data_IF_226336705748
#
_entry.id   IF_226336705748
#
_cell.length_a   1.000
_cell.length_b   1.000
_cell.length_c   1.000
_cell.angle_alpha   90.00
_cell.angle_beta   90.00
_cell.angle_gamma   90.00
#
_symmetry.space_group_name_H-M   'P 1'
#
loop_
_entity.id
_entity.type
_entity.pdbx_description
1 polymer ?
#
# COMPACT_ATOMS: atom_id res chain seq x y z
N UNK A 1 11.99 -62.18 -57.98
CA UNK A 1 12.13 -60.44 -57.40
C UNK A 1 11.39 -59.63 -57.07
N UNK A 2 10.59 -59.48 -55.88
CA UNK A 2 9.69 -59.58 -55.18
C UNK A 2 9.91 -57.97 -54.26
N UNK A 3 9.53 -56.81 -54.88
CA UNK A 3 9.94 -55.77 -54.27
C UNK A 3 9.01 -55.73 -52.91
N UNK A 4 9.11 -55.98 -51.42
CA UNK A 4 8.55 -55.65 -50.29
C UNK A 4 8.16 -53.75 -50.50
N UNK A 5 7.47 -53.93 -50.69
CA UNK A 5 6.59 -52.20 -50.24
C UNK A 5 6.47 -51.95 -48.78
N UNK A 6 7.37 -51.51 -48.18
CA UNK A 6 7.41 -51.33 -46.96
C UNK A 6 6.25 -50.75 -46.75
N UNK A 7 4.72 -50.89 -45.68
CA UNK A 7 4.14 -49.93 -45.73
C UNK A 7 4.25 -49.85 -44.03
N UNK A 8 4.53 -48.38 -44.37
CA UNK A 8 4.52 -47.36 -42.55
C UNK A 8 4.24 -45.91 -43.19
N UNK A 9 3.91 -45.69 -42.10
CA UNK A 9 3.55 -44.08 -41.92
C UNK A 9 2.00 -43.79 -42.20
N UNK A 10 0.97 -44.30 -41.29
CA UNK A 10 -0.11 -43.70 -40.94
C UNK A 10 -0.59 -43.90 -39.71
N UNK A 11 0.24 -42.95 -38.52
CA UNK A 11 -0.23 -43.01 -37.29
C UNK A 11 -0.85 -41.29 -37.02
N UNK A 12 -2.35 -41.89 -36.45
CA UNK A 12 -2.90 -40.96 -36.54
C UNK A 12 -2.80 -39.70 -35.31
N UNK A 13 -2.27 -40.30 -34.24
CA UNK A 13 -2.08 -40.15 -32.98
C UNK A 13 -1.19 -38.37 -32.78
N UNK A 14 -0.05 -38.37 -33.71
CA UNK A 14 0.51 -37.26 -34.08
C UNK A 14 -0.11 -35.89 -34.21
N UNK A 15 -0.95 -35.76 -35.09
CA UNK A 15 -1.63 -34.85 -35.03
C UNK A 15 -2.49 -33.98 -34.40
N UNK A 16 -3.19 -34.98 -33.30
CA UNK A 16 -4.13 -34.65 -32.46
C UNK A 16 -3.45 -34.32 -31.32
N UNK A 17 -2.26 -34.43 -31.06
CA UNK A 17 -1.30 -33.91 -29.71
C UNK A 17 -0.76 -32.86 -30.00
N UNK A 18 -0.64 -32.61 -30.93
CA UNK A 18 0.54 -31.02 -31.69
C UNK A 18 -0.95 -30.03 -31.53
N UNK A 19 -2.41 -30.65 -32.04
CA UNK A 19 -2.99 -29.40 -31.63
C UNK A 19 -3.97 -29.02 -29.92
N UNK A 20 -3.97 -30.04 -29.60
CA UNK A 20 -4.02 -29.93 -27.87
C UNK A 20 -3.08 -29.60 -27.05
N UNK A 21 -1.34 -29.49 -27.59
CA UNK A 21 -0.81 -28.70 -27.04
C UNK A 21 -0.65 -26.77 -27.77
N UNK A 22 -0.95 -26.87 -28.78
CA UNK A 22 -1.30 -25.19 -29.08
C UNK A 22 -2.73 -25.12 -28.91
N UNK A 23 -3.36 -25.67 -28.59
CA UNK A 23 -4.27 -24.89 -27.62
C UNK A 23 -4.18 -24.64 -26.53
N UNK A 24 -3.35 -25.51 -25.80
CA UNK A 24 -3.35 -25.05 -23.95
C UNK A 24 -2.10 -23.86 -23.88
N UNK A 25 -1.09 -23.63 -25.03
CA UNK A 25 -0.42 -22.78 -25.32
C UNK A 25 -0.50 -21.09 -25.81
N UNK A 26 -1.92 -21.67 -26.29
CA UNK A 26 -3.06 -19.93 -26.83
C UNK A 26 -3.50 -19.83 -25.49
N UNK A 27 -3.89 -20.72 -24.80
CA UNK A 27 -5.13 -20.87 -23.67
C UNK A 27 -4.35 -19.76 -22.19
N UNK A 28 -3.07 -20.31 -22.19
CA UNK A 28 -1.51 -19.61 -21.39
C UNK A 28 -1.07 -18.68 -21.93
N UNK A 29 -1.08 -18.17 -23.15
CA UNK A 29 -0.96 -17.03 -23.43
C UNK A 29 -1.62 -15.75 -23.16
N UNK A 30 -3.42 -16.37 -23.87
CA UNK A 30 -3.88 -15.58 -23.44
C UNK A 30 -4.92 -14.97 -22.16
N UNK A 31 -4.51 -16.11 -20.93
CA UNK A 31 -4.26 -16.02 -19.55
C UNK A 31 -3.74 -14.81 -19.03
N UNK A 32 -2.22 -14.87 -19.50
CA UNK A 32 -1.23 -14.69 -19.56
C UNK A 32 -1.14 -12.47 -19.48
N UNK A 33 -1.43 -12.35 -21.21
CA UNK A 33 -2.04 -11.33 -21.93
C UNK A 33 -2.93 -10.53 -21.02
N UNK A 34 -4.33 -11.19 -20.51
CA UNK A 34 -5.27 -10.49 -19.99
C UNK A 34 -4.49 -10.32 -18.38
N UNK A 35 -3.83 -10.96 -17.60
CA UNK A 35 -3.63 -10.75 -16.69
C UNK A 35 -2.95 -9.46 -16.25
N UNK A 36 -1.73 -9.16 -17.62
CA UNK A 36 -0.76 -8.39 -17.88
C UNK A 36 -1.67 -7.04 -18.09
N UNK A 37 -2.65 -7.12 -18.53
CA UNK A 37 -3.59 -5.80 -19.60
C UNK A 37 -3.91 -5.31 -17.92
N UNK A 38 -4.68 -6.22 -16.96
CA UNK A 38 -5.55 -5.97 -15.89
C UNK A 38 -4.47 -5.49 -15.28
N UNK A 39 -3.36 -6.07 -14.78
CA UNK A 39 -2.30 -4.96 -13.81
C UNK A 39 -2.04 -3.56 -14.22
N UNK A 40 -1.68 -3.39 -15.73
CA UNK A 40 -1.74 -2.08 -16.16
C UNK A 40 -2.64 -1.30 -16.02
N UNK A 41 -4.36 -1.56 -16.17
CA UNK A 41 -5.17 -0.83 -16.08
C UNK A 41 -5.52 -0.67 -14.40
N UNK A 42 -5.20 -1.67 -13.54
CA UNK A 42 -4.93 -1.35 -12.14
C UNK A 42 -4.00 -0.41 -11.85
N UNK A 43 -2.72 -0.51 -12.43
CA UNK A 43 -1.77 0.39 -11.50
C UNK A 43 -1.89 1.90 -12.63
N UNK A 44 -2.86 2.16 -13.51
CA UNK A 44 -3.09 3.48 -14.34
C UNK A 44 -4.10 4.07 -13.85
N UNK A 45 -5.42 3.22 -13.05
CA UNK A 45 -6.26 3.78 -11.83
C UNK A 45 -5.69 4.32 -10.37
N UNK A 46 -4.89 3.44 -9.97
CA UNK A 46 -4.09 3.76 -8.73
C UNK A 46 -3.37 5.23 -8.89
N UNK A 47 -2.62 4.92 -9.99
CA UNK A 47 -1.54 5.99 -10.06
C UNK A 47 -2.25 7.46 -10.07
N UNK A 48 -3.63 7.59 -11.25
CA UNK A 48 -4.57 8.31 -11.56
C UNK A 48 -5.15 9.22 -9.70
N UNK A 49 -5.19 8.02 -8.81
CA UNK A 49 -5.78 8.38 -7.75
C UNK A 49 -4.46 8.99 -6.42
N UNK A 50 -3.56 8.06 -6.88
CA UNK A 50 -2.29 8.90 -6.34
C UNK A 50 -2.34 10.57 -6.73
N UNK A 51 -1.77 10.51 -7.56
CA UNK A 51 -1.55 11.92 -8.65
C UNK A 51 -2.66 13.40 -8.66
N UNK A 52 -3.89 12.69 -7.95
CA UNK A 52 -4.82 13.33 -7.75
C UNK A 52 -5.30 13.72 -6.21
N UNK A 53 -4.99 12.91 -5.59
CA UNK A 53 -4.88 12.92 -3.93
C UNK A 53 -3.56 14.33 -3.37
N UNK A 54 -2.21 13.85 -4.11
CA UNK A 54 -1.22 14.65 -4.34
C UNK A 54 -1.29 16.48 -4.68
N UNK A 55 -2.28 16.70 -5.32
CA UNK A 55 -2.64 17.50 -6.20
C UNK A 55 -3.55 18.65 -4.85
N UNK A 56 -4.26 17.65 -4.66
CA UNK A 56 -5.32 17.75 -4.06
C UNK A 56 -5.29 18.49 -2.32
N UNK A 57 -3.91 17.52 -1.96
CA UNK A 57 -3.26 17.88 -1.14
C UNK A 57 -2.45 19.36 -1.05
N UNK A 58 -1.68 19.52 -2.42
CA UNK A 58 -1.14 20.74 -2.65
C UNK A 58 -1.85 21.73 -2.71
N UNK A 59 -3.15 21.76 -2.89
CA UNK A 59 -4.71 22.58 -3.34
C UNK A 59 -4.57 22.94 -4.39
N UNK A 60 -3.90 22.48 -5.18
CA UNK A 60 -4.46 22.80 -6.84
C UNK A 60 -4.97 21.60 -7.29
N UNK A 61 -6.01 22.18 -8.10
CA UNK A 61 -6.94 21.36 -8.89
C UNK A 61 -6.00 20.43 -10.24
N UNK A 62 -6.50 19.67 -10.30
CA UNK A 62 -6.09 18.31 -11.61
C UNK A 62 -6.48 18.82 -12.54
N UNK A 63 -5.84 19.70 -13.22
CA UNK A 63 -6.10 20.05 -15.12
C UNK A 63 -5.74 18.82 -15.97
N UNK A 64 -6.42 18.28 -16.83
CA UNK A 64 -6.52 17.35 -17.96
C UNK A 64 -5.15 17.98 -18.48
N UNK A 65 -4.06 16.96 -19.22
CA UNK A 65 -3.14 17.36 -19.69
C UNK A 65 -2.02 16.26 -19.43
N UNK A 66 -1.97 15.93 -18.06
CA UNK A 66 -0.91 14.47 -18.10
C UNK A 66 -0.78 13.00 -19.23
N UNK A 67 0.26 12.75 -19.39
CA UNK A 67 0.63 11.52 -20.22
C UNK A 67 -0.23 9.93 -19.47
N UNK A 68 -0.53 9.61 -20.42
CA UNK A 68 -1.10 7.94 -19.45
C UNK A 68 0.20 7.51 -19.06
N UNK A 69 1.55 7.47 -19.57
CA UNK A 69 2.52 6.87 -18.88
C UNK A 69 2.87 7.33 -17.41
N UNK A 70 2.78 8.77 -17.31
CA UNK A 70 3.04 9.17 -15.98
C UNK A 70 2.24 8.52 -14.67
N UNK A 71 0.46 8.48 -15.05
CA UNK A 71 0.18 7.61 -13.97
C UNK A 71 0.40 6.35 -14.37
N UNK A 72 0.68 5.50 -15.14
CA UNK A 72 1.17 3.79 -14.72
C UNK A 72 2.52 3.83 -14.01
N UNK A 73 3.33 4.96 -14.18
CA UNK A 73 4.19 4.73 -13.72
C UNK A 73 4.57 5.28 -11.48
N UNK A 74 3.64 6.42 -11.51
CA UNK A 74 2.98 6.84 -10.36
C UNK A 74 2.34 5.32 -9.39
N UNK A 75 1.72 4.98 -10.26
CA UNK A 75 1.02 3.86 -9.75
C UNK A 75 2.09 2.40 -9.39
N UNK A 76 2.73 2.09 -10.45
CA UNK A 76 3.52 1.22 -10.06
C UNK A 76 4.84 1.62 -8.64
N UNK A 77 5.24 2.78 -8.16
CA UNK A 77 5.69 3.54 -7.56
C UNK A 77 4.91 3.10 -6.37
N UNK A 78 3.47 3.28 -6.19
CA UNK A 78 2.81 2.78 -5.27
C UNK A 78 3.13 1.76 -4.77
N UNK A 79 3.02 0.38 -5.52
CA UNK A 79 2.56 -0.76 -5.50
C UNK A 79 4.06 -1.43 -4.64
N UNK A 80 5.04 -0.71 -5.36
CA UNK A 80 6.67 -0.98 -5.04
C UNK A 80 6.45 -0.71 -3.69
N UNK A 81 6.53 0.19 -3.30
CA UNK A 81 6.82 1.34 -1.72
C UNK A 81 5.87 0.66 -0.83
N UNK A 82 4.28 -0.04 -1.35
CA UNK A 82 3.34 -0.57 -0.44
C UNK A 82 4.02 -1.80 0.27
N UNK A 83 4.75 -2.52 -0.97
CA UNK A 83 5.20 -3.95 -1.24
C UNK A 83 5.82 -4.63 0.02
N UNK A 84 7.10 -2.74 -0.18
CA UNK A 84 8.08 -2.66 1.44
C UNK A 84 7.93 -2.85 2.24
N UNK A 85 6.97 -1.93 2.38
CA UNK A 85 6.36 -1.78 3.91
C UNK A 85 5.42 -3.10 4.18
N UNK A 86 4.99 -3.79 3.38
CA UNK A 86 4.14 -5.14 3.55
C UNK A 86 5.18 -5.70 4.53
N UNK A 87 6.52 -5.98 3.55
CA UNK A 87 7.45 -6.84 3.68
C UNK A 87 8.35 -6.72 4.98
N UNK A 88 8.48 -5.53 5.49
CA UNK A 88 9.60 -5.07 6.65
C UNK A 88 7.97 -5.71 7.86
N UNK A 89 7.20 -5.26 7.74
CA UNK A 89 6.22 -5.58 8.62
C UNK A 89 5.55 -7.11 8.96
N UNK A 90 5.94 -7.91 7.80
CA UNK A 90 6.01 -9.54 7.77
C UNK A 90 7.05 -9.88 8.66
N UNK A 91 8.51 -9.09 8.48
CA UNK A 91 9.71 -9.50 9.39
C UNK A 91 9.49 -8.82 10.31
N UNK A 92 8.84 -7.86 10.68
CA UNK A 92 8.82 -7.34 12.21
C UNK A 92 7.53 -8.16 13.14
N UNK A 93 6.46 -8.81 12.52
CA UNK A 93 5.66 -9.71 13.18
C UNK A 93 6.31 -11.02 12.86
N UNK A 94 7.26 -11.27 12.06
CA UNK A 94 8.01 -12.79 12.27
C UNK A 94 9.21 -12.68 13.53
N UNK A 95 9.51 -11.73 13.27
CA UNK A 95 10.92 -11.16 14.87
C UNK A 95 9.96 -11.02 15.83
N UNK A 96 8.75 -10.53 16.21
CA UNK A 96 7.93 -10.70 17.67
C UNK A 96 7.11 -12.11 17.77
N UNK A 97 6.74 -12.89 16.92
CA UNK A 97 6.16 -14.23 17.16
C UNK A 97 7.45 -14.82 17.78
N UNK A 98 8.45 -14.98 16.77
CA UNK A 98 9.66 -16.59 17.09
C UNK A 98 9.94 -16.70 18.20
N UNK A 99 10.13 -15.63 19.11
CA UNK A 99 10.49 -15.69 20.74
C UNK A 99 8.83 -16.36 21.56
N UNK A 100 7.78 -15.82 21.39
CA UNK A 100 6.73 -16.45 21.68
C UNK A 100 5.99 -17.85 21.36
N UNK A 101 6.59 -18.21 20.36
CA UNK A 101 6.62 -19.81 19.55
C UNK A 101 7.46 -20.21 20.46
N UNK A 102 8.55 -20.23 20.46
CA UNK A 102 10.03 -21.01 21.33
C UNK A 102 9.75 -20.81 22.69
N UNK A 103 9.26 -19.93 23.31
CA UNK A 103 8.64 -19.75 24.41
C UNK A 103 7.65 -20.51 24.83
N UNK A 104 6.29 -20.96 23.79
CA UNK A 104 5.39 -21.71 24.25
C UNK A 104 6.00 -23.02 23.45
N UNK A 105 6.63 -23.51 22.97
CA UNK A 105 7.38 -25.00 22.76
C UNK A 105 8.56 -25.06 24.10
N UNK A 106 8.93 -24.27 24.27
CA UNK A 106 9.81 -24.59 25.63
C UNK A 106 8.79 -25.25 26.96
N UNK A 107 8.12 -24.23 26.88
CA UNK A 107 6.62 -24.19 28.60
C UNK A 107 5.46 -25.82 27.78
N UNK A 108 5.53 -25.97 26.51
CA UNK A 108 4.90 -27.45 26.46
C UNK A 108 6.03 -28.48 26.86
N UNK A 109 7.53 -28.39 26.35
CA UNK A 109 8.06 -29.31 26.56
C UNK A 109 8.61 -29.35 28.03
N UNK A 110 8.85 -28.28 29.24
CA UNK A 110 8.63 -28.57 30.44
C UNK A 110 7.82 -28.96 30.84
N UNK A 111 6.46 -28.47 30.71
CA UNK A 111 5.24 -29.15 30.92
C UNK A 111 5.01 -30.48 31.06
N UNK A 112 5.52 -31.41 29.70
CA UNK A 112 5.67 -32.53 29.34
C UNK A 112 6.44 -33.22 30.02
N UNK A 113 7.68 -32.99 30.29
CA UNK A 113 8.39 -33.31 31.01
C UNK A 113 8.03 -33.48 32.67
N UNK A 114 7.91 -32.58 33.09
CA UNK A 114 6.97 -32.34 34.74
C UNK A 114 6.32 -34.01 35.05
N UNK A 115 4.92 -33.63 33.80
CA UNK A 115 4.06 -34.56 33.57
C UNK A 115 4.55 -36.42 33.09
N UNK A 116 5.44 -36.60 32.68
CA UNK A 116 6.17 -37.40 32.52
C UNK A 116 6.99 -37.82 33.68
N UNK A 117 8.01 -36.67 34.58
CA UNK A 117 8.41 -36.92 35.86
C UNK A 117 7.35 -36.97 37.06
N UNK A 118 6.03 -36.69 36.90
CA UNK A 118 4.84 -36.98 38.04
C UNK A 118 4.31 -38.50 37.76
N UNK A 119 4.17 -38.71 36.52
CA UNK A 119 3.17 -39.82 35.89
C UNK A 119 4.53 -41.06 36.29
N UNK A 120 5.66 -40.91 36.25
CA UNK A 120 6.71 -41.68 36.07
C UNK A 120 7.06 -42.18 37.96
N UNK A 121 6.52 -41.18 38.66
CA UNK A 121 6.31 -41.59 40.07
C UNK A 121 5.58 -42.21 40.41
N UNK A 122 4.13 -42.04 40.05
CA UNK A 122 2.90 -42.37 40.37
C UNK A 122 3.20 -43.81 39.68
N UNK A 123 3.28 -44.02 38.41
CA UNK A 123 3.46 -44.90 37.67
C UNK A 123 4.23 -46.68 38.14
N UNK A 124 4.60 -46.58 39.43
CA UNK A 124 4.79 -47.53 40.05
C UNK A 124 3.90 -48.53 40.79
N UNK A 125 2.85 -47.67 40.25
CA UNK A 125 1.31 -48.82 40.62
C UNK A 125 0.74 -48.53 39.53
N UNK A 126 0.51 -50.00 38.49
CA UNK A 126 -0.18 -50.31 37.27
C UNK A 126 -1.54 -49.95 37.01
N UNK A 127 -1.39 -49.80 35.80
CA UNK A 127 -2.64 -49.06 34.88
C UNK A 127 -2.92 -48.23 33.58
N UNK A 128 -2.27 -48.32 32.53
CA UNK A 128 -1.47 -47.33 31.51
C UNK A 128 -1.49 -46.96 30.35
N UNK A 129 -2.74 -48.33 30.14
CA UNK A 129 -3.17 -48.28 28.53
C UNK A 129 -4.20 -47.42 28.42
N UNK A 130 -5.35 -47.20 28.84
CA UNK A 130 -6.39 -47.06 28.98
C UNK A 130 -6.61 -45.49 28.50
N UNK A 131 -5.71 -44.90 29.67
CA UNK A 131 -6.09 -43.46 30.02
C UNK A 131 -4.71 -42.92 28.67
N UNK A 132 -3.83 -43.51 28.17
CA UNK A 132 -3.33 -42.88 27.21
C UNK A 132 -4.22 -42.79 25.87
N UNK A 133 -4.56 -43.71 25.42
CA UNK A 133 -5.49 -43.61 24.13
C UNK A 133 -6.64 -43.07 24.68
N UNK A 134 -7.19 -42.57 25.42
CA UNK A 134 -8.75 -41.64 26.23
C UNK A 134 -7.63 -39.88 25.96
N UNK A 135 -6.36 -40.02 26.18
CA UNK A 135 -5.81 -38.68 25.76
C UNK A 135 -5.57 -38.03 24.52
N UNK A 136 -4.99 -39.16 23.55
CA UNK A 136 -4.85 -39.10 22.18
C UNK A 136 -5.70 -38.73 21.72
N UNK A 137 -7.27 -39.39 21.97
CA UNK A 137 -8.02 -39.66 21.18
C UNK A 137 -9.33 -37.83 21.26
N UNK A 138 -8.96 -37.85 22.93
CA UNK A 138 -9.43 -35.87 23.71
C UNK A 138 -8.64 -35.11 23.06
N UNK A 139 -7.44 -35.17 22.53
CA UNK A 139 -6.57 -34.35 21.75
C UNK A 139 -6.41 -34.12 20.62
N UNK A 140 -6.93 -35.44 19.56
CA UNK A 140 -7.27 -35.35 17.82
C UNK A 140 -8.45 -35.32 17.56
N UNK A 141 -9.56 -35.21 18.75
CA UNK A 141 -10.84 -35.11 17.98
C UNK A 141 -11.66 -33.57 18.22
N UNK A 142 -11.44 -33.31 19.47
CA UNK A 142 -11.91 -31.52 20.26
C UNK A 142 -10.97 -30.78 20.08
N UNK A 143 -9.45 -30.76 19.87
CA UNK A 143 -8.38 -29.92 20.35
C UNK A 143 -8.26 -29.12 18.60
N UNK A 144 -8.60 -29.46 18.04
CA UNK A 144 -8.58 -29.22 16.23
C UNK A 144 -9.42 -28.38 15.88
N UNK A 145 -11.26 -28.59 15.88
CA UNK A 145 -12.12 -27.85 15.36
C UNK A 145 -12.69 -26.32 16.39
N UNK A 146 -12.47 -26.88 17.46
CA UNK A 146 -13.37 -26.33 18.47
C UNK A 146 -12.00 -24.77 18.83
N UNK A 147 -10.69 -25.55 18.92
CA UNK A 147 -9.97 -24.41 19.31
C UNK A 147 -9.45 -23.70 18.12
N UNK A 148 -9.55 -23.78 17.00
CA UNK A 148 -9.57 -22.92 15.69
C UNK A 148 -10.49 -22.15 15.49
N UNK A 149 -11.45 -22.86 15.80
CA UNK A 149 -13.20 -21.82 16.03
C UNK A 149 -13.00 -20.47 17.19
N UNK A 150 -12.33 -21.11 17.92
CA UNK A 150 -12.52 -19.92 19.21
C UNK A 150 -11.24 -19.10 18.97
N UNK A 151 -9.50 -19.70 18.60
CA UNK A 151 -8.95 -18.81 18.56
C UNK A 151 -9.13 -17.66 16.98
N UNK A 152 -9.44 -18.38 16.01
CA UNK A 152 -9.88 -17.16 15.12
C UNK A 152 -11.09 -16.43 15.78
N UNK A 153 -11.81 -17.13 16.07
CA UNK A 153 -13.13 -15.77 16.47
C UNK A 153 -12.64 -14.57 17.64
N UNK A 154 -10.99 -15.21 18.60
CA UNK A 154 -10.50 -14.11 19.44
C UNK A 154 -9.32 -13.06 18.39
N UNK A 155 -8.91 -13.94 17.24
CA UNK A 155 -8.15 -12.69 16.30
C UNK A 155 -8.95 -11.65 15.47
N UNK A 156 -10.44 -12.59 15.43
CA UNK A 156 -11.63 -11.37 14.61
C UNK A 156 -12.23 -10.47 15.75
N UNK A 157 -12.08 -11.00 16.90
CA UNK A 157 -12.57 -9.56 17.79
C UNK A 157 -11.22 -8.72 17.94
N UNK A 158 -10.10 -9.46 18.70
CA UNK A 158 -9.05 -8.30 18.79
C UNK A 158 -8.53 -7.03 17.53
N UNK A 159 -8.77 -8.14 15.99
CA UNK A 159 -8.45 -7.67 14.72
C UNK A 159 -9.69 -6.32 14.40
N UNK A 160 -11.12 -6.32 15.43
CA UNK A 160 -12.10 -5.26 15.22
C UNK A 160 -11.58 -3.95 16.19
N UNK A 161 -11.06 -4.72 17.85
CA UNK A 161 -11.38 -4.03 18.11
C UNK A 161 -9.57 -2.66 17.87
N UNK A 162 -8.87 -3.28 17.08
CA UNK A 162 -7.56 -2.43 16.71
C UNK A 162 -7.83 -1.94 15.56
N UNK A 163 -9.00 -2.71 14.48
CA UNK A 163 -9.42 -1.50 13.48
C UNK A 163 -9.90 -0.61 14.01
N UNK A 164 -10.89 -0.55 14.76
CA UNK A 164 -11.72 0.47 15.51
C UNK A 164 -10.92 1.53 16.16
N UNK A 165 -9.80 1.31 16.90
CA UNK A 165 -8.84 2.25 17.18
C UNK A 165 -8.16 2.87 16.27
N UNK A 166 -8.00 1.99 15.12
CA UNK A 166 -7.10 2.99 14.28
C UNK A 166 -8.18 3.38 12.99
N UNK A 167 -9.64 3.36 13.02
CA UNK A 167 -10.71 4.01 12.08
C UNK A 167 -10.53 5.48 12.00
N UNK A 168 -10.21 5.97 12.96
CA UNK A 168 -9.89 8.00 13.21
C UNK A 168 -8.82 8.00 12.37
N UNK A 169 -7.80 7.24 11.96
CA UNK A 169 -6.58 7.86 11.77
C UNK A 169 -6.14 7.58 9.69
N UNK A 170 -7.83 6.77 9.14
CA UNK A 170 -7.64 6.65 8.00
C UNK A 170 -7.76 7.61 7.16
N UNK A 171 -8.90 8.67 7.86
CA UNK A 171 -9.68 9.64 6.73
C UNK A 171 -8.87 10.71 7.20
N UNK A 172 -7.60 10.68 8.04
CA UNK A 172 -6.87 11.87 8.27
C UNK A 172 -6.44 12.82 7.09
N UNK A 173 -5.72 11.59 6.42
CA UNK A 173 -4.93 12.53 5.10
C UNK A 173 -5.60 12.46 3.85
N UNK A 174 -6.82 12.17 3.92
CA UNK A 174 -7.69 12.54 2.69
C UNK A 174 -8.35 13.95 3.25
N UNK A 175 -8.18 14.41 4.75
CA UNK A 175 -8.05 15.78 4.64
C UNK A 175 -7.57 16.64 4.49
N UNK A 176 -6.31 16.36 4.63
CA UNK A 176 -5.30 17.39 3.94
C UNK A 176 -5.60 18.11 2.39
N UNK A 177 -5.65 18.94 3.08
CA UNK A 177 -5.89 20.61 1.68
C UNK A 177 -5.05 21.27 1.75
N UNK A 178 -4.58 22.07 0.46
CA UNK A 178 -4.11 23.35 0.61
C UNK A 178 -2.74 23.57 1.37
N UNK A 179 -1.85 22.55 1.50
CA UNK A 179 -0.76 22.71 1.83
C UNK A 179 0.06 23.68 1.85
N UNK A 180 0.51 24.17 0.46
CA UNK A 180 0.76 25.31 0.19
C UNK A 180 0.38 26.78 1.13
N UNK A 181 -0.95 26.56 1.09
CA UNK A 181 -1.77 28.28 1.26
C UNK A 181 -1.42 27.84 3.13
N UNK A 182 -1.15 26.88 3.68
CA UNK A 182 -1.00 26.58 5.21
C UNK A 182 -0.13 27.22 6.30
N UNK A 183 -0.44 28.23 6.86
CA UNK A 183 0.58 28.41 8.13
C UNK A 183 0.71 27.82 9.07
N UNK A 184 1.98 27.30 9.67
CA UNK A 184 2.48 26.21 10.41
C UNK A 184 2.76 27.29 11.66
N UNK A 185 2.04 27.23 12.78
CA UNK A 185 2.62 28.59 13.94
C UNK A 185 2.89 27.28 14.69
N UNK A 186 4.05 27.32 15.80
CA UNK A 186 4.39 26.05 16.63
C UNK A 186 3.85 26.76 17.93
N UNK A 187 2.91 27.54 18.00
CA UNK A 187 2.45 27.97 18.99
C UNK A 187 1.81 26.84 20.02
N UNK A 188 2.18 26.41 21.05
CA UNK A 188 1.16 24.88 21.94
C UNK A 188 0.15 25.11 21.34
N UNK A 189 -0.73 26.10 21.90
CA UNK A 189 -2.35 26.27 21.65
C UNK A 189 -3.24 26.22 20.90
N UNK A 190 -2.22 26.71 19.44
CA UNK A 190 -2.94 26.56 18.24
C UNK A 190 -3.77 25.85 17.91
N UNK A 191 -5.08 25.61 17.17
CA UNK A 191 -6.13 24.86 16.10
C UNK A 191 -5.01 23.71 15.58
N UNK A 192 -4.56 23.79 15.24
CA UNK A 192 -3.26 22.91 14.43
C UNK A 192 -3.11 22.00 15.05
N UNK A 193 -2.44 22.48 16.53
CA UNK A 193 -2.58 20.88 17.53
C UNK A 193 -3.81 20.15 17.90
N UNK A 194 -4.86 20.43 17.69
CA UNK A 194 -6.24 19.79 18.12
C UNK A 194 -6.73 19.36 17.00
N UNK A 195 -6.37 19.84 15.82
CA UNK A 195 -6.98 19.21 14.66
C UNK A 195 -5.44 18.24 13.77
N UNK A 196 -5.73 17.37 13.93
CA UNK A 196 -4.44 15.89 13.87
C UNK A 196 -4.33 16.09 11.96
N UNK A 197 -5.42 16.80 11.21
CA UNK A 197 -4.92 16.71 9.93
C UNK A 197 -3.78 17.80 9.41
N UNK A 198 -4.41 18.92 10.30
CA UNK A 198 -3.14 20.67 10.31
C UNK A 198 -1.75 20.05 10.86
N UNK A 199 -2.07 18.95 11.67
CA UNK A 199 -0.73 18.96 12.26
C UNK A 199 0.26 17.88 11.41
N UNK A 200 -0.77 16.83 10.62
CA UNK A 200 -0.10 16.70 9.75
C UNK A 200 0.83 17.28 7.97
N UNK A 201 -0.53 17.47 8.06
CA UNK A 201 0.14 18.85 7.01
C UNK A 201 1.05 19.59 7.33
N UNK A 202 1.50 19.89 8.36
CA UNK A 202 2.85 21.10 8.87
C UNK A 202 3.77 20.34 8.92
N UNK A 203 3.76 18.79 8.90
CA UNK A 203 4.88 18.02 9.22
C UNK A 203 5.17 17.96 7.56
N UNK A 204 4.67 17.41 6.61
CA UNK A 204 4.56 17.57 5.25
C UNK A 204 5.34 18.82 4.94
N UNK A 205 4.27 19.83 5.48
CA UNK A 205 5.19 21.30 4.91
C UNK A 205 7.05 22.10 5.42
N UNK A 206 7.07 20.26 6.42
CA UNK A 206 8.37 20.80 6.66
C UNK A 206 8.89 19.62 6.02
N UNK A 207 9.03 18.76 5.77
CA UNK A 207 9.43 17.71 5.06
C UNK A 207 9.75 16.32 6.06
N UNK A 208 9.27 16.47 7.22
CA UNK A 208 9.50 15.21 8.11
C UNK A 208 8.65 14.14 7.51
N UNK A 209 9.62 13.47 7.06
CA UNK A 209 9.01 12.08 6.08
C UNK A 209 8.42 10.58 7.33
N UNK A 210 9.06 10.79 8.34
CA UNK A 210 9.08 9.72 9.61
C UNK A 210 7.65 9.77 9.95
N UNK A 211 6.93 10.54 10.64
CA UNK A 211 5.58 10.87 11.06
C UNK A 211 4.23 10.18 9.29
N UNK A 212 4.40 11.17 8.58
CA UNK A 212 3.57 10.68 7.50
C UNK A 212 4.02 9.23 6.82
N UNK A 213 5.34 8.64 7.10
CA UNK A 213 5.49 7.30 6.28
C UNK A 213 5.03 6.40 7.53
N UNK A 214 4.86 6.57 8.79
CA UNK A 214 4.76 5.76 9.63
C UNK A 214 2.97 5.48 10.00
N UNK A 215 2.04 7.22 9.45
CA UNK A 215 1.35 6.64 9.27
C UNK A 215 0.48 5.78 8.40
N UNK A 216 1.10 6.27 6.92
CA UNK A 216 0.72 4.96 5.99
C UNK A 216 0.98 4.20 6.47
N UNK A 217 2.38 3.73 6.82
CA UNK A 217 2.48 1.92 7.39
C UNK A 217 1.23 1.41 8.12
N UNK A 218 0.84 2.16 8.87
CA UNK A 218 0.01 1.87 9.89
C UNK A 218 -1.62 1.39 9.02
N UNK A 219 -1.78 1.68 8.18
CA UNK A 219 -2.95 1.50 6.99
C UNK A 219 -2.54 0.56 6.08
N UNK A 220 -1.22 0.32 5.63
CA UNK A 220 -0.95 -0.94 5.08
C UNK A 220 -1.31 -1.74 5.91
N UNK A 221 -0.96 -2.01 7.44
CA UNK A 221 -0.78 -3.01 8.26
C UNK A 221 -2.38 -3.62 8.80
N UNK A 222 -2.92 -2.29 8.47
CA UNK A 222 -4.34 -2.26 8.38
C UNK A 222 -5.19 -3.17 7.74
N UNK A 223 -5.26 -3.07 6.38
CA UNK A 223 -5.17 -3.90 4.90
C UNK A 223 -4.46 -5.38 5.01
N UNK A 224 -3.66 -5.39 5.50
CA UNK A 224 -2.77 -6.72 5.96
C UNK A 224 -3.47 -7.56 6.93
N UNK A 225 -3.36 -7.07 7.94
CA UNK A 225 -4.59 -7.86 9.26
C UNK A 225 -6.15 -7.99 8.89
N UNK A 226 -6.63 -6.56 8.43
CA UNK A 226 -8.25 -7.53 7.08
C UNK A 226 -7.65 -8.90 6.59
N UNK A 227 -7.00 -8.41 5.74
CA UNK A 227 -6.57 -9.76 4.47
C UNK A 227 -6.26 -11.17 5.61
N UNK A 228 -5.52 -10.71 6.38
CA UNK A 228 -5.08 -12.30 7.35
C UNK A 228 -6.42 -12.71 7.76
N UNK A 229 -7.79 -12.22 8.38
CA UNK A 229 -8.54 -12.26 9.00
C UNK A 229 -9.54 -13.12 7.99
N UNK A 230 -9.53 -12.89 6.47
CA UNK A 230 -10.41 -13.19 5.37
C UNK A 230 -9.57 -14.19 4.76
N UNK A 231 -8.33 -14.91 4.73
CA UNK A 231 -8.32 -15.98 3.83
C UNK A 231 -8.18 -17.46 5.07
N UNK A 232 -8.14 -16.96 6.00
CA UNK A 232 -8.35 -18.00 6.57
C UNK A 232 -9.86 -18.83 7.05
N UNK A 233 -10.82 -18.03 6.94
CA UNK A 233 -12.22 -18.12 6.92
C UNK A 233 -12.88 -18.17 5.23
N UNK A 234 -12.07 -17.92 4.02
CA UNK A 234 -12.55 -18.58 3.20
C UNK A 234 -13.01 -19.72 2.59
N UNK A 235 -13.06 -20.92 3.57
CA UNK A 235 -13.32 -22.35 3.31
C UNK A 235 -14.82 -22.35 4.55
N UNK A 236 -15.03 -21.44 5.64
CA UNK A 236 -16.14 -21.54 6.23
C UNK A 236 -17.37 -20.39 5.10
N UNK A 237 -16.71 -19.20 4.55
CA UNK A 237 -17.24 -18.12 3.65
C UNK A 237 -18.45 -18.96 2.94
N UNK A 238 -17.86 -20.38 2.41
CA UNK A 238 -18.53 -20.96 0.88
C UNK A 238 -19.90 -21.69 1.63
N UNK A 239 -19.55 -22.11 2.86
CA UNK A 239 -20.56 -23.02 3.59
C UNK A 239 -22.13 -22.58 4.26
N UNK A 240 -22.49 -21.64 4.01
CA UNK A 240 -23.37 -21.04 4.57
C UNK A 240 -23.94 -19.59 3.89
N UNK A 241 -24.96 -19.45 3.88
CA UNK A 241 -25.66 -17.84 3.84
C UNK A 241 -25.33 -17.07 5.14
N UNK A 242 -25.62 -17.45 6.13
CA UNK A 242 -25.01 -17.08 7.36
C UNK A 242 -24.14 -16.28 7.65
N UNK A 243 -23.20 -17.07 7.35
CA UNK A 243 -21.58 -16.79 7.21
C UNK A 243 -21.00 -15.44 6.23
N UNK A 244 -21.67 -15.88 5.14
CA UNK A 244 -21.91 -14.77 3.94
C UNK A 244 -21.99 -13.43 5.04
N UNK A 245 -23.17 -13.10 5.78
CA UNK A 245 -23.60 -12.11 6.15
C UNK A 245 -22.67 -11.34 7.08
N UNK A 246 -22.84 -12.15 7.83
CA UNK A 246 -21.01 -11.65 8.77
C UNK A 246 -20.31 -11.13 8.00
N UNK A 247 -19.51 -11.37 7.35
CA UNK A 247 -18.16 -11.29 6.51
C UNK A 247 -18.48 -10.06 5.88
N UNK A 248 -19.59 -10.16 5.38
CA UNK A 248 -19.84 -8.95 4.10
C UNK A 248 -19.21 -7.42 4.52
N UNK A 249 -19.96 -7.27 5.85
CA UNK A 249 -19.04 -5.77 6.55
C UNK A 249 -17.46 -5.30 6.12
N UNK A 250 -17.05 -6.54 6.10
CA UNK A 250 -15.36 -7.02 6.73
C UNK A 250 -14.80 -6.93 5.16
N UNK A 251 -15.65 -7.34 4.29
CA UNK A 251 -15.11 -7.43 2.80
C UNK A 251 -15.39 -6.01 2.37
N UNK A 252 -16.81 -5.12 2.94
CA UNK A 252 -17.28 -3.73 2.61
C UNK A 252 -16.04 -2.95 2.89
N UNK A 253 -15.42 -3.11 4.10
CA UNK A 253 -13.88 -2.76 4.56
C UNK A 253 -13.41 -2.89 4.34
N UNK A 254 -12.75 -3.66 3.64
CA UNK A 254 -11.21 -4.31 3.08
C UNK A 254 -11.55 -3.55 1.56
N UNK A 255 -12.68 -3.30 0.86
CA UNK A 255 -12.98 -2.96 -0.43
C UNK A 255 -12.26 -1.13 -0.41
N UNK A 256 -13.22 -0.70 0.80
CA UNK A 256 -13.47 0.80 1.33
C UNK A 256 -11.24 1.07 1.38
N UNK A 257 -11.05 0.68 2.13
CA UNK A 257 -9.33 1.00 2.77
C UNK A 257 -9.01 0.33 1.33
N UNK A 258 -8.63 -0.32 0.66
CA UNK A 258 -7.99 -0.93 -0.65
C UNK A 258 -8.07 0.82 -1.78
N UNK A 259 -9.22 1.14 -2.04
CA UNK A 259 -9.56 2.26 -2.57
C UNK A 259 -8.99 3.28 -1.96
N UNK A 260 -8.83 3.85 -0.73
CA UNK A 260 -8.43 4.28 0.07
C UNK A 260 -6.81 4.47 0.32
N UNK A 261 -6.19 3.49 0.43
CA UNK A 261 -4.85 3.30 0.60
C UNK A 261 -3.84 4.28 -0.98
N UNK A 262 -4.14 4.06 -1.37
CA UNK A 262 -3.58 4.91 -2.99
C UNK A 262 -4.03 6.76 -2.72
N UNK A 263 -5.46 6.71 -2.20
CA UNK A 263 -5.33 8.60 -2.10
C UNK A 263 -4.46 8.79 -0.93
N UNK A 264 -4.25 7.85 0.21
CA UNK A 264 -3.52 8.18 1.43
C UNK A 264 -1.84 8.16 0.91
N UNK A 265 -1.74 7.31 -0.02
CA UNK A 265 -0.24 7.28 -0.47
C UNK A 265 0.22 8.62 -1.01
N UNK A 266 -0.71 9.18 -2.17
CA UNK A 266 -0.57 10.49 -2.95
C UNK A 266 -0.53 11.72 -1.80
N UNK A 267 -1.09 11.53 -0.55
CA UNK A 267 -1.31 12.44 -0.09
C UNK A 267 0.29 12.72 1.02
N UNK A 268 -0.10 11.44 1.56
CA UNK A 268 1.53 11.29 2.48
C UNK A 268 3.04 10.88 2.05
N UNK A 269 3.56 10.39 1.18
CA UNK A 269 4.31 9.63 0.78
C UNK A 269 5.39 10.35 -0.64
N UNK A 270 4.13 10.69 -1.45
CA UNK A 270 4.95 10.91 -3.18
C UNK A 270 5.49 12.39 -2.67
N UNK A 271 6.79 12.21 -3.16
CA UNK A 271 7.58 12.79 -3.25
C UNK A 271 7.67 14.35 -3.56
N UNK A 272 7.63 15.65 -2.54
CA UNK A 272 6.92 17.27 -3.39
C UNK A 272 8.31 17.02 -4.49
N UNK A 273 8.98 16.47 -5.04
CA UNK A 273 9.97 17.25 -5.92
C UNK A 273 9.43 17.86 -7.45
N UNK A 274 9.90 19.26 -7.17
CA UNK A 274 9.31 19.71 -8.63
C UNK A 274 10.72 20.34 -9.41
N UNK A 275 10.24 20.68 -10.65
CA UNK A 275 10.88 21.33 -12.02
C UNK A 275 11.32 22.78 -11.42
N UNK A 276 12.34 23.20 -10.65
CA UNK A 276 12.44 24.85 -10.74
C UNK A 276 12.85 25.31 -12.23
N UNK A 277 11.97 26.41 -12.40
CA UNK A 277 12.03 27.08 -13.31
C UNK A 277 12.11 28.35 -13.58
N UNK A 278 12.69 29.01 -14.65
CA UNK A 278 13.19 31.06 -14.90
C UNK A 278 11.92 30.60 -16.33
N UNK A 279 11.37 31.66 -16.30
CA UNK A 279 10.50 32.05 -16.80
C UNK A 279 10.13 33.96 -17.39
N UNK A 280 10.60 33.56 -18.69
CA UNK A 280 10.65 34.63 -19.62
C UNK A 280 9.33 35.22 -19.95
N UNK A 281 8.51 36.12 -19.50
CA UNK A 281 7.54 36.70 -20.08
C UNK A 281 7.48 37.93 -21.47
N UNK A 282 7.04 37.74 -22.53
CA UNK A 282 6.38 38.69 -23.02
C UNK A 282 6.81 40.12 -22.57
N UNK A 283 7.33 41.30 -23.43
CA UNK A 283 7.20 42.51 -22.74
C UNK A 283 6.31 43.38 -22.85
N UNK A 284 5.24 42.96 -22.88
CA UNK A 284 4.09 43.79 -22.56
C UNK A 284 3.00 42.39 -21.74
N UNK A 285 3.08 41.56 -21.50
CA UNK A 285 2.18 40.68 -20.25
C UNK A 285 1.47 41.33 -19.54
N UNK A 286 0.60 40.89 -19.51
CA UNK A 286 -0.89 41.39 -18.51
C UNK A 286 -0.44 40.93 -16.88
N UNK A 287 0.36 39.63 -16.96
CA UNK A 287 0.73 39.05 -15.57
C UNK A 287 1.88 39.41 -14.95
N UNK A 288 2.29 40.39 -14.17
CA UNK A 288 3.41 40.68 -13.75
C UNK A 288 3.58 39.30 -12.87
N UNK A 289 5.01 38.61 -12.91
CA UNK A 289 5.52 37.67 -12.35
C UNK A 289 6.84 38.43 -11.68
N UNK A 290 6.77 38.29 -10.18
CA UNK A 290 8.14 38.41 -9.05
C UNK A 290 9.09 38.28 -9.41
N UNK A 291 10.14 38.09 -9.69
CA UNK A 291 11.32 37.75 -9.76
C UNK A 291 11.92 36.69 -8.65
N UNK A 292 12.22 35.61 -9.20
CA UNK A 292 12.30 34.72 -8.16
C UNK A 292 12.67 33.16 -8.60
N UNK A 293 12.50 31.80 -7.50
CA UNK A 293 12.69 30.70 -8.17
C UNK A 293 11.26 30.46 -8.14
N UNK A 294 11.13 29.82 -9.14
CA UNK A 294 9.50 28.99 -9.23
C UNK A 294 9.83 27.74 -9.44
N UNK A 295 8.55 27.08 -8.92
CA UNK A 295 8.04 25.63 -9.23
C UNK A 295 7.44 25.70 -10.52
N UNK A 296 7.12 24.26 -11.22
CA UNK A 296 6.40 24.13 -12.39
C UNK A 296 5.58 22.62 -10.94
N UNK A 297 4.05 22.79 -10.79
CA UNK A 297 3.52 22.33 -10.18
C UNK A 297 2.65 21.48 -11.17
N UNK A 298 2.14 22.63 -12.30
CA UNK A 298 1.56 21.04 -13.28
C UNK A 298 1.82 22.38 -14.42
N UNK A 299 1.86 21.79 -15.65
CA UNK A 299 1.46 21.91 -17.48
C UNK A 299 0.35 21.72 -18.06
N UNK A 300 -0.53 22.04 -18.22
CA UNK A 300 -1.52 21.99 -19.14
C UNK A 300 -1.36 22.26 -20.68
N UNK A 301 -2.00 21.99 -21.82
CA UNK A 301 -1.73 22.66 -22.80
C UNK A 301 -2.39 24.32 -23.03
N UNK A 302 -2.98 24.94 -22.21
CA UNK A 302 -3.34 26.04 -22.39
C UNK A 302 -2.79 26.76 -21.44
N UNK A 303 -2.38 26.58 -20.25
CA UNK A 303 -1.80 27.51 -19.06
C UNK A 303 -0.66 26.70 -18.43
N UNK A 304 0.43 26.98 -17.28
CA UNK A 304 1.24 26.17 -16.26
C UNK A 304 0.90 27.25 -15.02
N UNK A 305 0.76 26.41 -14.12
CA UNK A 305 0.63 26.53 -12.83
C UNK A 305 2.06 26.50 -11.86
N UNK A 306 2.18 27.85 -11.46
CA UNK A 306 3.58 27.84 -10.90
C UNK A 306 3.23 28.20 -9.44
N UNK A 307 4.44 28.00 -8.84
CA UNK A 307 4.69 28.30 -7.16
C UNK A 307 6.07 29.00 -6.74
N UNK A 308 5.92 30.30 -6.41
CA UNK A 308 6.41 31.08 -5.93
C UNK A 308 6.92 30.90 -4.77
N UNK A 309 8.34 30.07 -4.22
CA UNK A 309 8.06 30.06 -2.83
C UNK A 309 8.25 31.37 -1.66
N UNK A 310 9.31 32.40 -2.16
CA UNK A 310 9.14 33.26 -1.44
C UNK A 310 7.83 34.14 -1.20
N UNK A 311 7.10 33.93 -1.54
CA UNK A 311 5.64 34.75 -1.67
C UNK A 311 4.63 34.34 -1.14
N UNK A 312 5.01 32.57 -0.52
CA UNK A 312 3.94 31.12 -0.82
C UNK A 312 2.68 32.05 -2.17
N UNK A 313 3.06 32.00 -3.09
CA UNK A 313 1.63 32.42 -3.51
C UNK A 313 1.52 31.25 -5.02
N UNK A 314 0.50 30.65 -5.83
CA UNK A 314 0.62 29.97 -6.99
C UNK A 314 0.41 30.88 -7.99
N UNK A 315 0.51 31.11 -9.41
CA UNK A 315 0.62 32.24 -10.09
C UNK A 315 -0.15 30.82 -11.75
N UNK A 316 -0.87 31.11 -12.12
CA UNK A 316 -1.72 30.78 -13.35
C UNK A 316 -0.66 31.70 -14.44
N UNK A 317 -0.07 30.78 -15.39
CA UNK A 317 0.46 32.02 -16.59
C UNK A 317 -0.16 31.47 -17.95
N UNK A 318 -0.99 31.70 -18.89
CA UNK A 318 -1.38 31.06 -20.26
C UNK A 318 0.13 31.00 -21.00
N UNK A 319 0.11 29.80 -21.78
CA UNK A 319 1.29 29.79 -22.83
C UNK A 319 1.22 30.70 -23.44
N UNK A 320 0.03 31.26 -24.12
CA UNK A 320 0.47 32.37 -24.85
C UNK A 320 1.06 33.57 -24.06
N UNK A 321 1.65 33.91 -23.21
CA UNK A 321 2.22 34.83 -22.39
C UNK A 321 3.84 34.69 -22.26
N UNK A 322 4.15 33.27 -22.15
CA UNK A 322 5.78 32.85 -21.87
C UNK A 322 6.37 32.71 -23.72
N UNK A 323 7.10 33.36 -23.31
CA UNK A 323 8.74 32.85 -24.56
C UNK A 323 9.58 32.26 -24.00
N UNK A 324 9.93 31.68 -23.19
CA UNK A 324 10.87 30.76 -22.74
C UNK A 324 10.30 30.03 -21.41
N UNK A 325 11.00 28.77 -21.48
CA UNK A 325 10.70 28.14 -19.50
C UNK A 325 12.05 27.51 -20.19
N UNK A 326 12.70 27.62 -18.86
CA UNK A 326 14.09 26.94 -18.73
C UNK A 326 14.01 26.13 -17.31
N UNK A 327 14.36 24.74 -17.53
CA UNK A 327 14.44 24.39 -16.00
C UNK A 327 15.57 24.24 -15.59
N UNK A 328 16.31 24.25 -14.12
CA UNK A 328 17.45 25.14 -14.06
C UNK A 328 17.69 23.39 -13.22
N UNK A 329 16.68 22.63 -12.72
CA UNK A 329 17.21 22.06 -11.18
C UNK A 329 15.61 21.35 -11.04
N UNK A 330 15.92 20.45 -10.18
CA UNK A 330 14.62 19.61 -9.39
C UNK A 330 14.78 19.77 -7.97
N UNK A 331 14.53 20.76 -6.96
CA UNK A 331 14.31 20.68 -5.58
C UNK A 331 12.63 20.45 -4.89
N UNK A 332 12.65 20.42 -4.15
CA UNK A 332 11.78 20.31 -2.86
C UNK A 332 11.20 21.30 -2.69
N UNK A 333 9.49 21.29 -3.18
CA UNK A 333 8.99 22.43 -3.14
C UNK A 333 9.26 23.31 -1.63
N UNK A 334 9.81 22.62 -0.66
CA UNK A 334 9.25 23.62 0.85
C UNK A 334 11.09 23.24 1.35
N UNK A 335 12.12 23.19 0.35
CA UNK A 335 13.27 23.15 0.87
C UNK A 335 13.76 24.61 1.24
N UNK A 336 14.30 24.83 1.91
CA UNK A 336 14.79 26.38 2.01
C UNK A 336 15.42 26.90 1.27
N UNK A 337 15.62 27.97 1.12
CA UNK A 337 16.32 28.37 -0.34
C UNK A 337 17.46 28.45 0.24
N UNK A 338 18.54 27.60 -0.46
CA UNK A 338 19.77 27.50 -0.41
C UNK A 338 20.37 28.75 -0.83
N UNK A 339 21.23 29.14 0.34
CA UNK A 339 21.80 30.35 0.12
C UNK A 339 22.58 30.87 -1.18
N UNK A 340 22.51 31.54 -1.83
CA UNK A 340 23.33 31.57 -3.48
C UNK A 340 24.88 31.40 -2.88
N UNK A 341 25.40 30.73 -4.13
CA UNK A 341 26.80 30.11 -4.14
C UNK A 341 27.89 31.34 -4.09
N UNK A 342 27.64 32.47 -3.85
CA UNK A 342 28.05 33.88 -3.22
C UNK A 342 28.31 34.54 -2.66
N UNK A 343 27.68 34.25 -1.27
CA UNK A 343 27.81 34.82 0.29
C UNK A 343 29.12 34.30 0.62
N UNK A 344 29.78 34.69 0.17
CA UNK A 344 31.92 35.30 0.55
C UNK A 344 30.94 36.28 1.84
N UNK A 345 30.90 35.58 2.90
CA UNK A 345 30.86 36.37 4.03
C UNK A 345 32.24 37.01 4.67
N UNK A 346 32.47 38.48 5.02
CA UNK A 346 33.91 38.91 4.68
C UNK A 346 34.01 38.75 6.12
#
# INVERSE_FOLDING_TARGET
>A
MTINETKDHNRPGYLHSLSTDLKSTAGAIGWLAGSMSGVVALMYAVGFLCAKSHLNMLGVELYSGVAVGDYVEIGAKFFYITLIILFESLIDLGHALLPILAGLIILSLGLVGIIAAVISKIRRTTTTVLLQEWLIAAHKGVGNILSSQLFSSCLLVLMLLWAGSQYRNVFIPIQITGVLHMTCTEAPNTVANQNPAARLACKIRRQDHALPQAYYAGLVNLVFGLFLVVVPFRSHLLRGAATRIIYLPLMILFMIYGMVLPLTYGALVMPNVFPKVNIYTKKNSEVHIPNGPFFLIHQSEKSIILWHAGNDASYVVPFSEITTLEVIDHASLFSEPSPPPNAIIP
#
